data_IF_654151802989
#
_entry.id   IF_654151802989
#
_cell.length_a   1.000
_cell.length_b   1.000
_cell.length_c   1.000
_cell.angle_alpha   90.00
_cell.angle_beta   90.00
_cell.angle_gamma   90.00
#
_symmetry.space_group_name_H-M   'P 1'
#
loop_
_entity.id
_entity.type
_entity.pdbx_description
1 polymer ?
#
# COMPACT_ATOMS: atom_id res chain seq x y z
N UNK A 1 2.06 1.87 -11.84
CA UNK A 1 2.26 0.50 -11.52
C UNK A 1 3.44 -0.61 -13.00
N UNK A 2 2.25 -0.63 -13.97
CA UNK A 2 2.27 -1.55 -15.05
C UNK A 2 3.60 -0.82 -15.66
N UNK A 3 3.49 0.10 -16.26
CA UNK A 3 5.26 0.66 -16.47
C UNK A 3 6.29 0.41 -16.08
N UNK A 4 6.45 0.87 -14.74
CA UNK A 4 7.36 0.61 -13.73
C UNK A 4 8.20 -0.65 -13.99
N UNK A 5 6.96 -1.88 -13.70
CA UNK A 5 6.98 -3.65 -13.54
C UNK A 5 7.81 -4.07 -15.14
N UNK A 6 6.97 -3.16 -15.96
CA UNK A 6 7.28 -3.94 -17.62
C UNK A 6 8.74 -3.26 -17.45
N UNK A 7 9.46 -2.26 -17.26
CA UNK A 7 10.59 -1.62 -17.68
C UNK A 7 11.77 -2.45 -16.66
N UNK A 8 11.19 -2.60 -15.45
CA UNK A 8 11.95 -3.52 -14.19
C UNK A 8 12.02 -5.25 -14.58
N UNK A 9 10.92 -5.56 -15.22
CA UNK A 9 11.33 -6.70 -15.63
C UNK A 9 12.26 -7.03 -17.22
N UNK A 10 12.17 -6.00 -18.15
CA UNK A 10 13.32 -6.03 -19.33
C UNK A 10 14.58 -5.97 -18.86
N UNK A 11 14.61 -4.83 -17.73
CA UNK A 11 16.09 -5.00 -16.98
C UNK A 11 16.57 -6.34 -16.48
N UNK A 12 15.63 -6.78 -15.86
CA UNK A 12 15.99 -7.65 -15.25
C UNK A 12 16.63 -9.14 -15.90
N UNK A 13 14.98 -9.28 -16.78
CA UNK A 13 15.35 -10.24 -17.73
C UNK A 13 17.17 -9.73 -18.83
N UNK A 14 17.51 -8.86 -19.11
CA UNK A 14 18.36 -8.35 -19.79
C UNK A 14 19.91 -8.83 -18.42
N UNK A 15 19.76 -8.22 -17.13
CA UNK A 15 20.59 -9.25 -16.56
C UNK A 15 20.55 -10.56 -15.47
N UNK A 16 19.64 -10.96 -16.35
CA UNK A 16 19.25 -12.51 -15.96
C UNK A 16 20.59 -13.29 -15.17
N UNK A 17 21.70 -13.29 -15.73
CA UNK A 17 22.65 -14.04 -15.12
C UNK A 17 23.75 -13.38 -13.50
N UNK A 18 23.17 -12.29 -13.30
CA UNK A 18 23.79 -11.39 -11.92
C UNK A 18 22.21 -12.03 -10.85
N UNK A 19 20.97 -12.03 -11.31
CA UNK A 19 19.81 -12.35 -10.23
C UNK A 19 19.88 -13.38 -9.51
N UNK A 20 20.34 -14.37 -9.66
CA UNK A 20 21.00 -15.60 -8.64
C UNK A 20 21.62 -14.79 -7.56
N UNK A 21 23.05 -14.17 -8.05
CA UNK A 21 23.92 -13.72 -6.67
C UNK A 21 22.96 -12.62 -5.67
N UNK A 22 22.41 -11.99 -6.39
CA UNK A 22 21.63 -11.00 -6.20
C UNK A 22 20.27 -11.47 -4.90
N UNK A 23 19.77 -12.60 -5.42
CA UNK A 23 18.93 -13.36 -4.66
C UNK A 23 19.42 -13.85 -3.46
N UNK A 24 20.18 -14.50 -3.46
CA UNK A 24 21.59 -15.16 -2.67
C UNK A 24 22.17 -14.00 -1.17
N UNK A 25 22.26 -12.93 -2.28
CA UNK A 25 23.00 -12.00 -1.13
C UNK A 25 22.05 -11.43 -0.65
N UNK A 26 20.65 -11.07 -1.14
CA UNK A 26 19.57 -10.66 -0.27
C UNK A 26 18.74 -11.44 0.96
N UNK A 27 19.42 -13.19 0.68
CA UNK A 27 18.83 -13.87 1.70
C UNK A 27 19.91 -13.86 3.04
N UNK A 28 21.27 -13.77 2.42
CA UNK A 28 22.29 -14.00 3.37
C UNK A 28 22.01 -12.44 4.37
N UNK A 29 21.88 -11.25 3.65
CA UNK A 29 21.74 -10.49 4.63
C UNK A 29 20.45 -10.11 5.63
N UNK A 30 19.42 -10.90 4.93
CA UNK A 30 18.14 -10.93 6.03
C UNK A 30 18.59 -11.74 6.86
N UNK A 31 19.39 -12.80 6.76
CA UNK A 31 19.83 -13.73 8.08
C UNK A 31 20.71 -13.35 8.66
N UNK A 32 21.32 -12.06 8.21
CA UNK A 32 23.26 -11.68 8.81
C UNK A 32 23.79 -12.81 8.89
N UNK A 33 23.65 -13.69 7.98
CA UNK A 33 25.10 -14.24 8.02
C UNK A 33 26.33 -14.30 7.16
N UNK A 34 26.28 -12.74 6.45
CA UNK A 34 27.84 -12.08 6.05
C UNK A 34 28.47 -11.69 7.25
N UNK A 35 27.05 -10.77 8.36
CA UNK A 35 27.86 -10.17 9.42
C UNK A 35 27.97 -10.99 10.47
N UNK A 36 27.41 -12.36 10.65
CA UNK A 36 27.41 -13.51 11.45
C UNK A 36 29.29 -14.12 11.71
N UNK A 37 29.56 -13.88 10.66
CA UNK A 37 31.36 -14.12 10.71
C UNK A 37 32.41 -13.19 11.28
N UNK A 38 31.12 -11.41 11.22
CA UNK A 38 32.32 -10.37 12.11
C UNK A 38 31.65 -10.18 13.12
N UNK A 39 31.27 -11.08 13.50
CA UNK A 39 30.47 -10.86 15.59
C UNK A 39 29.47 -9.72 15.54
N UNK A 40 28.80 -9.49 14.26
CA UNK A 40 27.99 -8.48 14.30
C UNK A 40 26.72 -8.78 13.81
N UNK A 41 26.22 -9.89 13.83
CA UNK A 41 25.03 -10.76 13.06
C UNK A 41 23.73 -10.37 14.26
N UNK A 42 23.96 -10.22 15.54
CA UNK A 42 22.24 -9.69 16.24
C UNK A 42 22.37 -8.46 15.88
N UNK A 43 22.81 -7.42 15.67
CA UNK A 43 22.67 -5.48 15.16
C UNK A 43 22.29 -6.06 13.99
N UNK A 44 22.92 -6.40 12.62
CA UNK A 44 22.29 -6.36 11.27
C UNK A 44 21.32 -6.85 11.45
N UNK A 45 20.86 -8.07 12.13
CA UNK A 45 19.35 -9.06 11.94
C UNK A 45 18.21 -8.21 12.51
N UNK A 46 18.93 -7.74 13.80
CA UNK A 46 17.82 -6.50 14.24
C UNK A 46 17.47 -4.97 13.41
N UNK A 47 18.60 -4.62 12.71
CA UNK A 47 18.38 -3.18 11.65
C UNK A 47 17.54 -3.66 10.71
N UNK A 48 17.63 -5.41 9.69
CA UNK A 48 16.96 -5.67 8.67
C UNK A 48 15.63 -6.09 9.23
N UNK A 49 14.84 -6.02 10.51
CA UNK A 49 14.07 -6.56 11.05
C UNK A 49 12.97 -5.21 11.23
N UNK A 50 13.44 -4.42 11.99
CA UNK A 50 12.66 -2.96 12.30
C UNK A 50 12.96 -2.16 10.76
N UNK A 51 14.04 -2.01 9.99
CA UNK A 51 13.65 -1.23 8.71
C UNK A 51 12.63 -2.28 7.75
N UNK A 52 12.54 -3.73 7.74
CA UNK A 52 11.15 -4.20 6.65
C UNK A 52 10.39 -4.16 7.55
N UNK A 53 10.16 -3.52 8.97
CA UNK A 53 8.75 -3.22 9.40
C UNK A 53 7.79 -2.43 9.23
N UNK A 54 9.41 -1.42 9.68
CA UNK A 54 8.71 -0.02 9.00
C UNK A 54 8.24 0.45 7.65
N UNK A 55 9.46 -0.26 6.86
CA UNK A 55 9.05 0.23 5.36
C UNK A 55 8.06 -0.51 4.50
N UNK A 56 7.72 -1.75 5.06
CA UNK A 56 6.96 -2.74 4.61
C UNK A 56 5.53 -2.49 4.60
N UNK A 57 5.31 -1.91 6.13
CA UNK A 57 4.39 -1.00 6.73
C UNK A 57 3.76 0.47 5.65
N UNK A 58 4.79 0.35 5.93
CA UNK A 58 5.00 1.87 4.52
C UNK A 58 3.87 1.55 3.22
N UNK A 59 5.23 0.85 2.56
CA UNK A 59 4.78 0.52 1.15
C UNK A 59 3.66 -0.17 0.78
N UNK A 60 2.80 -1.09 2.01
CA UNK A 60 1.83 -1.93 1.72
C UNK A 60 0.17 -1.71 2.26
N UNK A 61 0.89 -0.42 3.24
CA UNK A 61 -0.15 0.57 3.67
C UNK A 61 -0.89 -0.54 4.95
N UNK A 62 0.00 -1.89 5.31
CA UNK A 62 -1.05 -2.72 5.99
C UNK A 62 -0.72 -2.22 7.59
N UNK A 63 -2.17 -2.70 7.86
CA UNK A 63 -2.46 -2.38 9.50
C UNK A 63 -2.20 -0.76 9.84
N UNK A 64 -1.95 0.18 9.05
CA UNK A 64 -1.95 1.03 9.02
C UNK A 64 -3.64 1.93 9.03
N UNK A 65 -4.45 1.32 8.58
CA UNK A 65 -6.02 1.88 8.55
C UNK A 65 -6.44 2.71 7.04
N UNK A 66 -5.43 2.91 6.30
CA UNK A 66 -5.85 3.45 5.09
C UNK A 66 -6.95 2.82 4.49
N UNK A 67 -6.23 1.27 4.30
CA UNK A 67 -6.66 0.01 3.14
C UNK A 67 -8.33 -0.14 3.73
N UNK A 68 -8.84 0.08 4.89
CA UNK A 68 -9.93 0.06 4.89
C UNK A 68 -11.11 1.43 4.32
N UNK A 69 -10.45 2.39 4.52
CA UNK A 69 -11.19 3.29 3.36
C UNK A 69 -11.58 3.02 1.96
N UNK A 70 -10.34 2.65 1.25
CA UNK A 70 -10.19 2.09 -0.11
C UNK A 70 -11.48 0.75 -0.11
N UNK A 71 -11.35 0.18 0.77
CA UNK A 71 -11.96 -1.25 0.68
C UNK A 71 -13.41 -0.73 0.67
N UNK A 72 -13.50 0.33 1.29
CA UNK A 72 -15.42 0.33 1.67
C UNK A 72 -15.83 1.57 0.52
N UNK A 73 -14.44 2.24 -0.38
CA UNK A 73 -14.87 3.17 -1.19
C UNK A 73 -15.22 2.18 -2.69
N UNK A 74 -15.02 1.02 -2.60
CA UNK A 74 -14.57 -0.21 -3.67
C UNK A 74 -15.97 -0.89 -3.79
N UNK A 75 -16.70 -1.13 -5.01
CA UNK A 75 -17.70 -1.90 -5.02
C UNK A 75 -17.25 -3.26 -5.26
N UNK A 76 -18.20 -4.02 -4.22
CA UNK A 76 -17.50 -5.53 -4.08
C UNK A 76 -18.26 -6.58 -5.05
N UNK A 77 -17.29 -7.35 -5.97
CA UNK A 77 -17.95 -8.11 -6.66
C UNK A 77 -17.44 -9.99 -6.41
N UNK A 78 -18.02 -10.80 -5.77
CA UNK A 78 -19.22 -10.46 -5.44
C UNK A 78 -19.51 -9.61 -4.18
N UNK A 79 -21.33 -9.68 -4.30
CA UNK A 79 -21.64 -9.06 -3.39
C UNK A 79 -21.71 -9.34 -1.64
N UNK A 80 -20.25 -9.63 -1.55
CA UNK A 80 -19.51 -9.67 -0.11
C UNK A 80 -18.40 -8.99 0.46
N UNK A 81 -18.81 -8.60 1.67
CA UNK A 81 -17.44 -7.84 2.07
C UNK A 81 -16.06 -8.41 2.28
N UNK A 82 -16.18 -9.57 3.00
CA UNK A 82 -14.63 -10.68 2.27
C UNK A 82 -14.62 -10.61 1.38
N UNK A 83 -15.10 -10.45 0.10
CA UNK A 83 -14.48 -10.49 -1.57
C UNK A 83 -13.35 -9.13 -1.62
N UNK A 84 -13.74 -8.38 -1.28
CA UNK A 84 -12.76 -7.24 -0.92
C UNK A 84 -11.78 -7.45 -0.25
N UNK A 85 -12.23 -7.55 1.00
CA UNK A 85 -10.86 -8.49 1.86
C UNK A 85 -10.09 -9.12 1.47
N UNK A 86 -10.14 -10.23 0.56
CA UNK A 86 -9.39 -11.01 -0.08
C UNK A 86 -8.84 -9.79 -1.31
N UNK A 87 -8.89 -9.05 -1.91
CA UNK A 87 -8.68 -8.48 -2.83
C UNK A 87 -7.40 -7.42 -2.58
N UNK A 88 -7.92 -7.13 -1.38
CA UNK A 88 -6.81 -6.35 -0.50
C UNK A 88 -5.47 -7.09 -0.25
N UNK A 89 -6.07 -8.10 0.33
CA UNK A 89 -4.93 -8.99 1.11
C UNK A 89 -3.48 -9.73 -0.77
N UNK A 90 -4.54 -10.56 -1.11
CA UNK A 90 -3.91 -10.07 -2.47
C UNK A 90 -3.00 -8.96 -3.18
N UNK A 91 -3.72 -7.76 -3.45
CA UNK A 91 -2.97 -6.52 -3.43
C UNK A 91 -1.67 -6.07 -2.57
N UNK A 92 -1.78 -6.71 -1.42
CA UNK A 92 -0.65 -6.40 -0.69
C UNK A 92 0.92 -7.50 -0.94
N UNK A 93 0.21 -8.59 -1.69
CA UNK A 93 1.06 -9.45 -1.68
C UNK A 93 1.78 -9.61 -2.76
N UNK A 94 0.58 -8.50 -4.46
CA UNK A 94 1.45 -8.37 -5.64
C UNK A 94 2.20 -7.33 -5.42
N UNK A 95 1.92 -6.16 -4.44
CA UNK A 95 3.16 -4.78 -4.20
C UNK A 95 3.91 -5.31 -3.62
N UNK A 96 4.67 -6.29 -2.58
CA UNK A 96 5.51 -6.56 -1.88
C UNK A 96 6.18 -7.65 -3.28
N UNK A 97 5.92 -8.71 -3.40
CA UNK A 97 6.52 -9.12 -4.53
C UNK A 97 6.53 -9.22 -5.88
N UNK A 98 6.11 -8.07 -6.44
CA UNK A 98 6.28 -7.68 -7.71
C UNK A 98 7.03 -6.51 -8.15
N UNK A 99 6.00 -5.07 -7.18
CA UNK A 99 6.88 -3.97 -7.09
C UNK A 99 8.24 -3.37 -6.67
N UNK A 100 7.77 -3.86 -5.26
CA UNK A 100 9.06 -3.48 -4.49
C UNK A 100 10.51 -4.27 -4.76
N UNK A 101 10.03 -5.49 -4.92
CA UNK A 101 11.09 -6.62 -5.69
C UNK A 101 11.42 -5.97 -6.61
N UNK A 102 11.12 -5.73 -7.44
CA UNK A 102 11.45 -4.82 -9.09
C UNK A 102 12.27 -3.72 -8.48
N UNK A 103 11.72 -3.26 -7.85
CA UNK A 103 12.45 -1.53 -7.31
C UNK A 103 14.00 -2.08 -6.64
N UNK A 104 13.95 -2.91 -5.63
CA UNK A 104 15.07 -3.63 -5.28
C UNK A 104 16.41 -4.10 -6.50
N UNK A 105 15.59 -5.10 -7.13
CA UNK A 105 16.46 -5.64 -8.37
C UNK A 105 17.35 -4.64 -9.18
N UNK A 106 16.11 -3.63 -9.51
CA UNK A 106 17.42 -2.39 -10.34
C UNK A 106 18.18 -1.72 -9.34
N UNK A 107 17.93 -1.26 -7.47
CA UNK A 107 19.06 -0.69 -7.19
C UNK A 107 20.15 -1.85 -6.89
N UNK A 108 20.13 -3.42 -6.97
CA UNK A 108 21.38 -4.18 -6.28
C UNK A 108 22.39 -4.27 -7.54
N UNK A 109 21.10 -4.41 -9.14
CA UNK A 109 21.96 -4.98 -10.12
C UNK A 109 22.99 -3.71 -10.56
N UNK A 110 22.77 -2.75 -9.86
CA UNK A 110 23.24 -1.36 -10.16
C UNK A 110 24.59 -1.26 -9.11
N UNK A 111 24.00 -1.68 -8.15
CA UNK A 111 25.15 -1.56 -7.18
C UNK A 111 26.65 -2.65 -7.11
N UNK A 112 26.45 -3.47 -7.92
CA UNK A 112 27.74 -4.21 -8.32
C UNK A 112 28.83 -4.30 -9.31
N UNK A 113 29.05 -2.68 -9.17
CA UNK A 113 29.99 -2.08 -9.70
C UNK A 113 30.70 -0.71 -9.32
N UNK A 114 29.42 -0.15 -8.67
CA UNK A 114 29.59 1.14 -8.03
C UNK A 114 30.55 1.63 -7.14
N UNK A 115 31.40 2.40 -6.11
CA UNK A 115 31.42 2.51 -5.21
C UNK A 115 30.53 3.48 -4.11
N UNK A 116 30.53 2.87 -2.94
CA UNK A 116 29.22 3.19 -2.13
C UNK A 116 29.37 5.10 -2.12
N UNK A 117 28.23 5.85 -3.08
CA UNK A 117 27.66 7.31 -2.58
C UNK A 117 26.92 6.88 -1.56
N UNK A 118 26.57 8.23 -0.27
CA UNK A 118 25.67 7.63 0.23
C UNK A 118 24.29 8.83 -0.18
N UNK A 119 23.54 8.24 -1.00
CA UNK A 119 22.28 8.40 -1.90
C UNK A 119 21.28 7.89 -1.49
N UNK A 120 19.94 8.58 -1.37
CA UNK A 120 18.82 7.77 -0.06
C UNK A 120 18.32 8.26 -1.19
N UNK A 121 16.80 6.96 -0.96
CA UNK A 121 15.60 7.41 -1.39
C UNK A 121 15.69 7.40 -3.24
N UNK A 122 14.86 8.35 -3.78
CA UNK A 122 14.84 8.33 -5.51
C UNK A 122 15.89 8.86 -5.75
N UNK A 123 16.88 9.07 -5.56
CA UNK A 123 18.03 9.94 -6.01
C UNK A 123 18.76 8.49 -6.33
N UNK A 124 19.11 7.73 -5.17
CA UNK A 124 19.38 5.84 -5.53
C UNK A 124 19.16 6.08 -6.95
N UNK A 125 17.64 5.41 -6.66
CA UNK A 125 17.29 4.78 -7.80
C UNK A 125 17.36 5.58 -9.04
N UNK A 126 16.99 7.12 -9.28
CA UNK A 126 17.55 7.46 -10.45
C UNK A 126 19.51 6.96 -10.89
N UNK A 127 19.87 7.55 -10.34
CA UNK A 127 21.24 6.80 -10.37
C UNK A 127 21.11 5.06 -10.92
N UNK A 128 20.63 4.31 -9.98
CA UNK A 128 20.64 2.81 -10.55
C UNK A 128 20.26 2.73 -11.86
N UNK A 129 18.99 3.35 -12.24
CA UNK A 129 18.25 3.40 -13.95
C UNK A 129 19.49 4.01 -14.69
N UNK A 130 20.13 4.87 -14.09
CA UNK A 130 20.90 5.72 -15.47
C UNK A 130 22.37 4.50 -15.44
N UNK A 131 22.29 4.34 -14.41
CA UNK A 131 23.87 2.98 -15.00
C UNK A 131 23.30 1.58 -15.45
N UNK A 132 22.20 1.52 -15.36
CA UNK A 132 21.41 0.37 -15.92
C UNK A 132 20.85 0.25 -17.79
N UNK A 133 21.01 1.82 -18.11
CA UNK A 133 20.00 2.20 -19.30
C UNK A 133 20.07 3.32 -19.43
N UNK A 134 21.14 4.07 -19.13
CA UNK A 134 21.40 5.46 -19.57
C UNK A 134 20.69 6.59 -19.07
N UNK A 135 21.37 8.24 -19.89
CA UNK A 135 20.83 9.03 -18.96
C UNK A 135 19.34 9.25 -19.53
N UNK A 136 19.02 8.24 -20.26
CA UNK A 136 16.99 8.71 -20.00
C UNK A 136 16.44 7.68 -18.92
N UNK A 137 17.09 6.94 -18.14
CA UNK A 137 16.59 6.35 -17.02
C UNK A 137 16.21 7.56 -16.04
N UNK A 138 16.91 8.49 -15.69
CA UNK A 138 16.78 9.86 -14.86
C UNK A 138 15.22 10.07 -15.09
N UNK A 139 15.14 10.75 -16.34
CA UNK A 139 14.24 11.08 -17.31
C UNK A 139 12.65 10.49 -17.05
N UNK A 140 13.20 8.99 -17.07
CA UNK A 140 12.13 7.78 -17.11
C UNK A 140 11.22 7.99 -15.59
N UNK A 141 12.75 7.69 -14.74
CA UNK A 141 12.20 7.86 -12.97
C UNK A 141 11.84 8.85 -12.51
N UNK A 142 11.86 9.87 -12.65
CA UNK A 142 10.78 10.62 -12.72
C UNK A 142 9.21 11.28 -12.94
N UNK A 143 9.25 10.88 -14.30
CA UNK A 143 8.21 10.52 -14.81
C UNK A 143 7.24 9.56 -13.82
N UNK A 144 8.19 9.31 -13.47
CA UNK A 144 6.88 7.73 -13.03
C UNK A 144 6.55 8.06 -11.64
N UNK A 145 7.58 8.54 -10.81
CA UNK A 145 7.52 9.15 -9.72
C UNK A 145 6.55 10.12 -9.58
N UNK A 146 6.32 11.49 -10.61
CA UNK A 146 5.32 12.21 -10.52
C UNK A 146 4.16 11.90 -10.39
N UNK A 147 3.97 10.39 -11.46
CA UNK A 147 2.40 9.98 -11.39
C UNK A 147 2.24 9.36 -10.43
N UNK A 148 3.13 8.46 -9.70
CA UNK A 148 2.72 7.70 -7.88
C UNK A 148 2.14 8.47 -6.67
N UNK A 149 3.58 9.76 -7.01
CA UNK A 149 3.25 11.10 -5.86
C UNK A 149 1.81 11.78 -6.15
N UNK A 150 1.31 11.94 -7.46
CA UNK A 150 0.33 12.26 -7.60
C UNK A 150 -1.40 11.24 -7.24
N UNK A 151 -1.25 10.08 -7.68
CA UNK A 151 -1.74 9.28 -7.15
C UNK A 151 -1.97 9.13 -6.14
N UNK A 152 -1.19 8.98 -5.13
CA UNK A 152 -0.64 9.50 -3.97
C UNK A 152 -1.44 10.19 -2.97
N UNK A 153 -1.06 11.47 -3.49
CA UNK A 153 -1.78 12.34 -2.55
C UNK A 153 -3.11 12.46 -2.79
N UNK A 154 -3.91 12.19 -4.67
CA UNK A 154 -5.43 11.95 -4.43
C UNK A 154 -5.92 10.66 -3.35
N UNK A 155 -5.44 9.45 -3.65
CA UNK A 155 -5.81 8.75 -2.63
C UNK A 155 -5.99 8.94 -1.38
N UNK A 156 -4.56 9.59 -0.34
CA UNK A 156 -5.06 10.32 0.63
C UNK A 156 -5.58 11.20 0.99
N UNK A 157 -5.97 12.43 0.37
CA UNK A 157 -6.47 13.09 0.37
C UNK A 157 -8.16 12.50 0.46
N UNK A 158 -8.44 11.47 -0.43
CA UNK A 158 -10.06 10.96 -0.15
C UNK A 158 -10.22 10.10 0.71
N UNK A 159 -9.19 9.52 1.33
CA UNK A 159 -9.12 9.16 2.76
C UNK A 159 -9.70 9.89 3.84
N UNK A 160 -8.97 11.38 3.82
CA UNK A 160 -8.93 12.27 4.85
C UNK A 160 -10.69 12.38 4.87
N UNK A 161 -10.92 12.80 3.50
CA UNK A 161 -12.17 13.55 3.05
C UNK A 161 -13.21 12.31 3.53
N UNK A 162 -13.33 11.19 3.50
CA UNK A 162 -14.23 9.95 3.92
C UNK A 162 -13.97 10.21 5.57
N UNK A 163 -13.13 10.35 5.99
CA UNK A 163 -12.92 9.89 7.31
C UNK A 163 -13.80 11.66 8.03
N UNK A 164 -13.75 12.47 7.44
CA UNK A 164 -14.32 13.77 7.86
C UNK A 164 -16.29 13.54 7.53
N UNK A 165 -16.54 13.12 6.76
CA UNK A 165 -17.32 12.49 6.05
C UNK A 165 -18.27 11.63 7.20
N UNK A 166 -17.50 10.32 7.89
CA UNK A 166 -17.42 9.16 8.98
C UNK A 166 -17.62 10.30 10.43
N UNK A 167 -17.12 11.28 10.63
CA UNK A 167 -17.72 12.10 11.85
C UNK A 167 -18.67 13.04 12.11
N UNK A 168 -19.13 13.09 10.48
CA UNK A 168 -20.28 13.94 9.76
C UNK A 168 -19.95 15.73 10.47
N UNK A 169 -18.21 15.65 9.64
CA UNK A 169 -17.71 16.73 10.07
C UNK A 169 -18.07 17.19 8.28
N UNK A 170 -18.22 16.80 6.94
CA UNK A 170 -18.33 17.11 5.98
C UNK A 170 -19.14 18.70 5.23
N UNK A 171 -19.17 19.65 6.29
CA UNK A 171 -19.51 20.67 5.66
C UNK A 171 -18.85 21.54 4.96
N UNK A 172 -19.04 22.41 4.15
CA UNK A 172 -18.34 22.79 3.24
C UNK A 172 -17.10 23.86 3.22
N UNK A 173 -17.46 24.43 5.35
CA UNK A 173 -15.92 25.02 5.57
C UNK A 173 -14.78 24.11 6.32
N UNK A 174 -15.27 22.66 6.44
CA UNK A 174 -13.71 21.98 6.99
C UNK A 174 -13.54 21.16 5.82
N UNK A 175 -14.06 21.08 4.62
CA UNK A 175 -13.58 20.37 3.74
C UNK A 175 -12.83 21.44 3.02
N UNK A 176 -13.56 23.03 2.94
CA UNK A 176 -12.29 23.69 2.53
C UNK A 176 -10.71 24.06 3.39
N UNK A 177 -10.98 23.90 4.60
CA UNK A 177 -9.77 23.79 5.43
C UNK A 177 -8.77 22.44 5.24
N UNK A 178 -9.74 21.53 4.84
CA UNK A 178 -8.52 19.98 4.26
C UNK A 178 -8.20 19.70 3.31
N UNK A 179 -8.74 21.08 2.17
CA UNK A 179 -7.84 21.30 0.76
C UNK A 179 -7.01 22.25 0.96
N UNK A 180 -6.86 23.26 1.85
CA UNK A 180 -5.66 24.20 2.28
C UNK A 180 -4.65 23.62 2.92
N UNK A 181 -5.05 22.49 3.74
CA UNK A 181 -3.90 22.18 4.74
C UNK A 181 -3.55 21.02 3.89
N UNK A 182 -4.25 20.34 2.84
CA UNK A 182 -3.29 19.40 2.16
C UNK A 182 -2.34 19.89 0.85
N UNK A 183 -3.00 21.31 0.72
CA UNK A 183 -1.92 21.95 -0.41
C UNK A 183 -0.58 22.56 0.82
N UNK A 184 -0.70 23.21 1.78
CA UNK A 184 -0.09 23.47 2.48
C UNK A 184 1.20 22.31 3.12
N UNK A 185 0.62 21.60 3.03
CA UNK A 185 1.65 19.94 3.77
C UNK A 185 2.09 19.80 2.14
N UNK A 186 1.59 19.92 1.27
CA UNK A 186 2.54 19.40 0.12
C UNK A 186 3.55 20.70 0.13
N UNK A 187 3.08 22.09 -0.49
CA UNK A 187 4.11 22.72 -0.11
C UNK A 187 5.34 23.10 0.94
N UNK A 188 4.56 22.95 1.65
CA UNK A 188 5.71 22.72 2.86
C UNK A 188 6.81 21.85 3.26
N UNK A 189 6.38 20.69 2.68
CA UNK A 189 7.12 19.12 2.60
C UNK A 189 8.28 19.81 1.72
N UNK A 190 8.37 20.89 0.39
CA UNK A 190 9.45 21.00 -0.25
C UNK A 190 10.69 22.19 0.28
N UNK A 191 10.17 22.50 1.50
CA UNK A 191 11.33 23.24 2.09
C UNK A 191 11.85 22.82 3.30
N UNK A 192 11.14 21.25 4.05
CA UNK A 192 11.26 20.52 4.76
C UNK A 192 12.78 19.55 4.20
N UNK A 193 13.77 19.09 5.17
CA UNK A 193 14.74 17.93 5.02
C UNK A 193 14.55 16.61 4.76
N UNK A 194 14.37 15.72 4.09
CA UNK A 194 14.34 14.47 3.70
C UNK A 194 14.15 13.43 5.04
N UNK A 195 15.55 13.36 5.76
CA UNK A 195 14.94 12.77 6.86
C UNK A 195 14.14 13.27 8.09
N UNK A 196 14.12 14.46 7.81
CA UNK A 196 12.64 14.83 9.31
C UNK A 196 10.99 14.74 8.68
N UNK A 197 11.33 14.67 7.52
CA UNK A 197 9.90 14.14 6.45
C UNK A 197 9.25 12.56 7.02
N UNK A 198 10.69 11.83 7.16
CA UNK A 198 10.81 10.43 7.58
C UNK A 198 10.58 10.06 8.55
N UNK A 199 11.39 11.30 9.52
CA UNK A 199 11.14 10.62 11.34
C UNK A 199 9.44 11.05 11.25
N UNK A 200 8.38 12.41 10.92
CA UNK A 200 7.82 12.72 10.84
C UNK A 200 6.62 11.92 10.88
N UNK A 201 6.45 10.92 9.44
CA UNK A 201 6.07 9.90 8.93
C UNK A 201 6.15 8.68 9.43
N UNK A 202 7.22 8.42 10.49
CA UNK A 202 7.40 7.13 10.71
C UNK A 202 6.42 7.33 12.22
N UNK A 203 6.68 8.52 12.84
CA UNK A 203 5.27 8.72 13.88
C UNK A 203 4.27 8.63 14.16
N UNK A 204 3.81 9.61 12.77
CA UNK A 204 2.43 9.25 12.75
C UNK A 204 2.03 8.14 12.31
N UNK A 205 2.71 7.08 11.29
CA UNK A 205 1.94 5.82 10.83
C UNK A 205 2.17 4.74 12.31
N UNK A 206 2.94 5.18 13.30
CA UNK A 206 3.28 4.59 14.54
C UNK A 206 2.03 4.51 15.08
N UNK A 207 1.42 6.07 15.07
CA UNK A 207 0.16 6.42 15.91
C UNK A 207 -1.28 5.85 15.27
N UNK A 208 -0.98 5.30 13.80
CA UNK A 208 -2.36 5.24 13.35
C UNK A 208 -2.42 3.97 12.77
N UNK A 209 -0.87 3.07 12.85
CA UNK A 209 -1.04 1.20 13.49
C UNK A 209 -1.63 0.62 14.57
N UNK A 210 -1.36 1.80 15.63
CA UNK A 210 -1.77 1.12 16.74
C UNK A 210 -3.29 1.36 17.13
N UNK A 211 -4.05 2.31 16.68
CA UNK A 211 -5.24 2.69 16.14
C UNK A 211 -6.10 1.87 15.31
N UNK A 212 -5.54 1.32 14.71
CA UNK A 212 -6.28 0.41 13.46
C UNK A 212 -5.74 -0.91 14.12
N UNK A 213 -4.46 -0.98 14.78
CA UNK A 213 -4.47 -3.03 15.51
C UNK A 213 -5.58 -2.72 16.30
N UNK A 214 -5.74 -2.40 17.06
CA UNK A 214 -6.48 -2.34 18.30
C UNK A 214 -8.21 -2.48 17.81
N UNK A 215 -8.22 -1.69 16.83
CA UNK A 215 -9.78 -2.29 15.90
C UNK A 215 -9.97 -3.31 15.15
N UNK A 216 -8.89 -4.16 15.05
CA UNK A 216 -8.99 -5.13 13.76
C UNK A 216 -8.96 -6.09 15.22
N UNK A 217 -8.37 -6.31 16.40
CA UNK A 217 -7.82 -7.24 17.14
C UNK A 217 -9.64 -7.43 17.80
N UNK A 218 -10.27 -5.68 18.26
CA UNK A 218 -11.77 -6.07 18.67
C UNK A 218 -12.61 -6.44 17.55
N UNK A 219 -12.31 -5.88 16.20
CA UNK A 219 -13.49 -6.50 15.31
C UNK A 219 -13.53 -8.07 14.89
N UNK A 220 -11.76 -8.89 15.04
CA UNK A 220 -11.43 -9.78 14.52
C UNK A 220 -12.60 -11.06 14.96
N UNK A 221 -13.18 -11.47 15.99
CA UNK A 221 -14.77 -12.39 16.06
C UNK A 221 -15.60 -11.77 14.68
N UNK A 222 -16.06 -10.31 14.42
CA UNK A 222 -16.50 -10.05 13.04
C UNK A 222 -16.11 -10.51 11.87
N UNK A 223 -15.10 -9.90 11.87
CA UNK A 223 -14.38 -10.50 10.40
C UNK A 223 -14.39 -12.21 10.23
N UNK A 224 -13.94 -13.11 11.30
CA UNK A 224 -14.15 -13.96 11.27
C UNK A 224 -15.45 -14.90 10.53
N UNK A 225 -16.55 -14.59 11.13
CA UNK A 225 -17.62 -14.39 11.06
C UNK A 225 -18.30 -14.96 9.35
N UNK A 226 -17.55 -13.04 9.00
CA UNK A 226 -18.27 -12.98 7.51
C UNK A 226 -17.47 -13.94 6.71
N UNK A 227 -16.09 -14.04 6.99
CA UNK A 227 -15.03 -14.78 6.01
C UNK A 227 -15.42 -16.45 6.10
N UNK A 228 -16.18 -17.11 7.40
CA UNK A 228 -16.77 -18.06 6.90
C UNK A 228 -17.78 -18.24 6.54
N UNK A 229 -18.44 -17.23 6.40
CA UNK A 229 -19.96 -17.03 6.07
C UNK A 229 -19.32 -17.26 4.19
N UNK A 230 -18.19 -16.61 3.41
CA UNK A 230 -18.15 -16.32 2.33
C UNK A 230 -17.35 -17.67 1.97
N UNK A 231 -16.57 -18.27 2.49
CA UNK A 231 -15.84 -19.55 2.39
C UNK A 231 -17.19 -20.47 2.63
N UNK A 232 -18.06 -20.52 3.24
CA UNK A 232 -18.85 -21.63 3.54
C UNK A 232 -19.78 -21.73 2.02
N UNK A 233 -19.84 -20.47 1.43
CA UNK A 233 -20.69 -20.06 -0.03
C UNK A 233 -19.89 -20.82 -0.87
N UNK A 234 -19.14 -19.97 -1.14
CA UNK A 234 -17.63 -20.60 -2.02
C UNK A 234 -17.65 -21.70 -2.34
N UNK A 235 -18.05 -23.15 -0.84
CA UNK A 235 -17.88 -24.34 -0.95
C UNK A 235 -19.03 -25.36 -1.54
N UNK A 236 -19.68 -24.38 -1.07
CA UNK A 236 -21.10 -24.89 -1.70
C UNK A 236 -21.36 -24.54 -3.21
N UNK A 237 -20.50 -23.77 -3.71
CA UNK A 237 -20.70 -23.65 -5.18
C UNK A 237 -21.15 -22.73 -5.44
N UNK A 238 -22.05 -21.66 -4.36
CA UNK A 238 -23.01 -20.58 -4.93
C UNK A 238 -21.92 -19.22 -4.96
N UNK A 239 -22.76 -18.07 -5.78
CA UNK A 239 -22.21 -16.94 -5.46
C UNK A 239 -22.07 -16.58 -4.04
N UNK A 240 -20.96 -15.83 -3.72
CA UNK A 240 -21.13 -15.39 -2.33
C UNK A 240 -21.93 -13.97 -2.12
N UNK A 241 -22.93 -14.02 -1.46
CA UNK A 241 -23.78 -12.51 -0.82
C UNK A 241 -23.68 -12.35 0.49
N UNK A 242 -23.79 -11.27 0.64
CA UNK A 242 -24.23 -11.15 2.36
C UNK A 242 -25.23 -10.51 2.61
N UNK A 243 -26.04 -11.39 3.35
CA UNK A 243 -27.17 -10.96 3.80
C UNK A 243 -27.05 -10.17 5.55
N UNK A 244 -27.04 -9.19 6.12
CA UNK A 244 -27.24 -8.74 7.03
C UNK A 244 -28.14 -9.02 7.94
N UNK A 245 -29.38 -9.49 7.59
CA UNK A 245 -30.57 -10.23 8.48
C UNK A 245 -30.48 -11.25 8.94
N UNK A 246 -28.76 -12.22 8.41
CA UNK A 246 -28.44 -13.33 8.80
C UNK A 246 -27.57 -13.23 9.95
N UNK A 247 -27.04 -11.91 10.67
CA UNK A 247 -25.86 -11.60 11.68
C UNK A 247 -26.84 -10.56 12.14
N UNK A 248 -27.76 -10.55 13.24
CA UNK A 248 -28.26 -9.29 14.00
C UNK A 248 -27.56 -8.06 14.55
N UNK A 249 -26.74 -8.66 15.24
CA UNK A 249 -25.34 -8.36 16.03
C UNK A 249 -24.46 -7.38 15.08
N UNK A 250 -24.26 -7.82 13.61
CA UNK A 250 -23.49 -7.43 12.63
C UNK A 250 -24.15 -6.28 11.84
N UNK A 251 -25.50 -6.50 11.80
CA UNK A 251 -26.20 -5.68 11.49
C UNK A 251 -26.64 -4.28 11.90
N UNK A 252 -26.55 -4.31 13.37
CA UNK A 252 -26.86 -3.30 14.55
C UNK A 252 -25.18 -2.48 14.15
N UNK A 253 -24.08 -2.58 13.52
CA UNK A 253 -23.12 -2.41 14.09
C UNK A 253 -23.00 -1.42 12.30
N UNK A 254 -23.77 -1.74 11.54
CA UNK A 254 -23.70 -1.04 9.83
C UNK A 254 -24.45 0.06 9.79
N UNK A 255 -24.04 1.01 8.86
CA UNK A 255 -24.82 2.62 8.84
C UNK A 255 -25.64 1.89 8.08
N UNK A 256 -26.58 2.92 8.49
CA UNK A 256 -28.15 2.92 8.19
C UNK A 256 -28.12 2.48 6.32
N UNK A 257 -29.01 1.94 5.65
CA UNK A 257 -28.87 1.68 4.31
C UNK A 257 -27.43 0.69 3.66
N UNK A 258 -26.52 0.28 4.17
CA UNK A 258 -25.36 -0.16 3.97
C UNK A 258 -25.98 -1.77 3.51
N UNK A 259 -25.13 -1.99 2.21
CA UNK A 259 -25.99 -3.40 2.18
C UNK A 259 -27.00 -3.79 1.89
N UNK A 260 -28.20 -2.69 2.08
CA UNK A 260 -29.84 -3.34 1.50
C UNK A 260 -29.66 -3.54 0.09
N UNK A 261 -30.78 -4.02 -0.35
CA UNK A 261 -30.91 -4.86 -1.64
C UNK A 261 -31.23 -3.63 -2.97
N UNK A 262 -31.68 -2.21 -2.45
CA UNK A 262 -32.05 -0.98 -3.06
C UNK A 262 -31.02 -0.36 -3.51
N UNK A 263 -29.74 -1.06 -2.83
CA UNK A 263 -28.31 0.02 -2.85
C UNK A 263 -27.32 -0.77 -4.24
N UNK A 264 -27.86 -1.90 -3.99
CA UNK A 264 -26.47 -2.75 -4.64
C UNK A 264 -27.24 -2.43 -6.33
N UNK A 265 -28.81 -1.76 -6.59
CA UNK A 265 -28.92 -1.77 -8.08
C UNK A 265 -28.56 -0.15 -8.20
N UNK A 266 -28.46 0.80 -7.66
CA UNK A 266 -28.33 2.26 -7.84
C UNK A 266 -26.98 2.60 -8.27
N UNK A 267 -26.13 1.97 -8.09
CA UNK A 267 -24.94 2.25 -8.36
C UNK A 267 -24.54 1.43 -10.03
N UNK A 268 -25.29 0.56 -10.33
CA UNK A 268 -24.96 -0.22 -11.67
C UNK A 268 -25.90 0.83 -12.30
N UNK A 269 -26.98 1.37 -12.38
CA UNK A 269 -28.20 2.64 -12.87
C UNK A 269 -27.19 3.49 -13.17
N UNK A 270 -26.62 4.37 -12.10
CA UNK A 270 -26.11 5.47 -12.37
C UNK A 270 -24.65 5.64 -13.13
N UNK A 271 -24.23 4.39 -13.47
CA UNK A 271 -23.41 4.39 -14.75
C UNK A 271 -24.33 4.18 -16.01
N UNK A 272 -25.19 3.95 -16.25
CA UNK A 272 -25.87 3.80 -17.48
C UNK A 272 -26.49 4.97 -17.63
N UNK A 273 -27.10 5.38 -16.74
CA UNK A 273 -27.54 7.03 -17.25
C UNK A 273 -26.69 8.12 -17.76
N UNK A 274 -25.66 7.55 -17.33
CA UNK A 274 -24.41 8.62 -18.03
C UNK A 274 -24.06 8.31 -19.59
N UNK A 275 -24.98 7.31 -19.98
CA UNK A 275 -24.71 7.13 -21.48
C UNK A 275 -25.85 7.22 -22.44
N UNK A 276 -26.30 8.28 -22.13
CA UNK A 276 -27.39 8.63 -23.02
C UNK A 276 -27.82 10.15 -23.21
#
# INVERSE_FOLDING_TARGET
ALLWVSCSLVICLWHIGQLPDIIVTIIKSAFGWQEAAAGAAGYTLSQAIANGFQRGMFSNEAGMGSTPNAAASAASWPPHPAAQGIVQMIGVLGDTLVVCTASAMIILLAGNGTSYVPMEGIQLLQKAMVTLTGEWGAGFVAFIVILFAFSSIVANYIYAENNLVFLKLDNMRVIWLLRIATISTIIGGTFVSFPLVWQLADIIMACMAITNLTAILLLSPVVHTIASDYLRQRKLGVRPEFDPHRYPDIRQQLAPASWDETVSYTHLRAHETLRH
#
